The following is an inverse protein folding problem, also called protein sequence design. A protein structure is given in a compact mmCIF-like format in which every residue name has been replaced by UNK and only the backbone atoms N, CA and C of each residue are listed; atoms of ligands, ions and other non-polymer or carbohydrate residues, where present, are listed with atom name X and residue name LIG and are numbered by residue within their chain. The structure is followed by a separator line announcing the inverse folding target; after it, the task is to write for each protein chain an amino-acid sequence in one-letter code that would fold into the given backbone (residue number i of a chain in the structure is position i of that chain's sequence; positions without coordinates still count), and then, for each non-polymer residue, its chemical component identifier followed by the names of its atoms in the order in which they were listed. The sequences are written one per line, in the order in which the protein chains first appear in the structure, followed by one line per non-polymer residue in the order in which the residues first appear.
data_IF_226876618261
#
_entry.id   IF_226876618261
#
_cell.length_a   1.000
_cell.length_b   1.000
_cell.length_c   1.000
_cell.angle_alpha   90.00
_cell.angle_beta   90.00
_cell.angle_gamma   90.00
#
_symmetry.space_group_name_H-M   'P 1'
#
loop_
_entity.id
_entity.type
_entity.pdbx_description
1 polymer ?
#
# COMPACT_ATOMS: atom_id res chain seq x y z
N UNK A 1 25.29 65.76 -27.86
CA UNK A 1 23.86 66.54 -26.32
C UNK A 1 23.10 65.82 -26.69
N UNK A 2 22.57 64.99 -25.91
CA UNK A 2 21.41 64.34 -25.06
C UNK A 2 20.90 63.29 -26.41
N UNK A 3 20.34 62.13 -26.09
CA UNK A 3 19.87 61.05 -25.15
C UNK A 3 18.47 60.38 -25.66
N UNK A 4 18.69 58.92 -24.90
CA UNK A 4 17.31 58.06 -25.60
C UNK A 4 17.51 57.19 -26.19
N UNK A 5 18.28 56.08 -26.01
CA UNK A 5 17.30 54.92 -25.54
C UNK A 5 16.04 54.54 -26.14
N UNK A 6 16.15 53.06 -26.98
CA UNK A 6 15.40 52.12 -26.84
C UNK A 6 15.62 51.26 -27.25
N UNK A 7 16.26 50.11 -26.23
CA UNK A 7 16.20 48.90 -26.53
C UNK A 7 15.51 47.82 -27.05
N UNK A 8 15.78 47.48 -27.86
CA UNK A 8 15.05 46.13 -28.60
C UNK A 8 16.20 45.01 -28.55
N UNK A 9 16.38 44.36 -27.16
CA UNK A 9 16.88 43.14 -26.93
C UNK A 9 15.72 42.04 -26.59
N UNK A 10 15.11 42.04 -27.63
CA UNK A 10 14.18 40.57 -28.03
C UNK A 10 15.37 39.40 -28.63
N UNK A 11 16.15 39.05 -26.92
CA UNK A 11 16.47 37.85 -27.53
C UNK A 11 16.20 37.05 -25.94
N UNK A 12 16.29 35.87 -26.20
CA UNK A 12 16.07 34.75 -25.01
C UNK A 12 14.92 34.50 -24.00
N UNK A 13 13.42 34.37 -24.03
CA UNK A 13 12.70 33.71 -23.58
C UNK A 13 12.34 32.70 -24.16
N UNK A 14 13.33 31.50 -24.81
CA UNK A 14 12.13 30.30 -25.33
C UNK A 14 12.25 29.19 -24.25
N UNK A 15 10.97 29.41 -23.51
CA UNK A 15 10.86 28.27 -22.48
C UNK A 15 11.00 27.00 -23.49
N UNK A 16 12.30 26.30 -23.13
CA UNK A 16 12.28 24.93 -23.59
C UNK A 16 11.58 24.33 -22.96
N UNK A 17 10.19 23.73 -22.65
CA UNK A 17 10.15 23.08 -22.20
C UNK A 17 9.75 21.71 -22.60
N UNK A 18 11.51 21.43 -21.55
CA UNK A 18 11.51 19.78 -21.97
C UNK A 18 10.18 19.12 -21.16
N UNK A 19 9.69 18.33 -21.51
CA UNK A 19 8.71 17.51 -21.16
C UNK A 19 9.75 16.28 -20.43
N UNK A 20 9.65 16.94 -19.44
CA UNK A 20 10.63 15.27 -18.39
C UNK A 20 8.88 14.45 -19.02
N UNK A 21 10.11 13.31 -19.64
CA UNK A 21 9.44 12.47 -20.08
C UNK A 21 7.87 11.82 -18.99
N UNK A 22 7.00 11.00 -19.74
CA UNK A 22 5.83 10.27 -19.53
C UNK A 22 6.23 9.34 -18.24
N UNK A 23 7.38 9.89 -17.30
CA UNK A 23 7.97 8.68 -16.42
C UNK A 23 6.57 7.42 -16.05
N UNK A 24 6.66 6.70 -15.96
CA UNK A 24 5.64 5.78 -15.73
C UNK A 24 5.53 5.87 -14.47
N UNK A 25 4.54 6.83 -13.80
CA UNK A 25 3.69 6.92 -12.47
C UNK A 25 4.10 5.49 -11.94
N UNK A 26 5.09 5.53 -10.89
CA UNK A 26 4.99 4.02 -10.11
C UNK A 26 4.12 4.08 -9.53
N UNK A 27 2.93 3.41 -9.32
CA UNK A 27 1.73 2.83 -8.19
C UNK A 27 2.14 3.14 -7.08
N UNK A 28 3.30 2.57 -6.81
CA UNK A 28 4.02 2.03 -5.30
C UNK A 28 4.28 3.48 -4.90
N UNK A 29 4.84 4.98 -5.63
CA UNK A 29 5.40 5.95 -5.42
C UNK A 29 4.85 6.65 -3.74
N UNK A 30 3.72 6.83 -3.52
CA UNK A 30 3.06 7.14 -2.50
C UNK A 30 3.94 6.27 -1.21
N UNK A 31 4.59 5.13 -1.41
CA UNK A 31 5.07 3.81 -0.41
C UNK A 31 6.19 4.69 -0.12
N UNK A 32 6.71 5.43 -1.03
CA UNK A 32 8.46 5.92 -0.30
C UNK A 32 8.54 6.31 0.96
N UNK A 33 9.26 5.75 1.74
CA UNK A 33 9.92 6.61 3.07
C UNK A 33 9.02 5.78 3.92
N UNK A 34 8.11 5.48 3.61
CA UNK A 34 6.63 4.54 4.51
C UNK A 34 7.63 3.51 5.37
N UNK A 35 7.96 3.35 6.30
CA UNK A 35 9.09 2.41 7.14
C UNK A 35 7.59 1.36 8.09
N UNK A 36 7.88 0.23 7.71
CA UNK A 36 7.01 -0.64 8.35
C UNK A 36 8.18 -1.54 9.11
N UNK A 37 7.92 -2.30 10.21
CA UNK A 37 8.42 -3.49 11.07
C UNK A 37 8.74 -5.13 10.36
N UNK A 38 9.36 -5.35 10.09
CA UNK A 38 9.74 -6.71 9.69
C UNK A 38 9.25 -7.89 10.99
N UNK A 39 8.47 -8.71 10.57
CA UNK A 39 7.81 -9.76 12.01
C UNK A 39 9.20 -10.90 11.89
N UNK A 40 9.75 -10.85 10.41
CA UNK A 40 10.55 -12.20 10.72
C UNK A 40 12.17 -11.31 11.85
N UNK A 41 12.28 -10.27 11.20
CA UNK A 41 13.72 -9.89 11.99
C UNK A 41 13.83 -8.41 12.85
N UNK A 42 12.25 -8.12 12.74
CA UNK A 42 12.57 -7.03 13.59
C UNK A 42 13.11 -5.58 12.84
N UNK A 43 13.09 -5.39 11.94
CA UNK A 43 13.65 -4.68 11.55
C UNK A 43 12.72 -3.93 10.76
N UNK A 44 13.56 -2.50 11.04
CA UNK A 44 12.59 -1.44 10.17
C UNK A 44 12.81 -1.30 8.53
N UNK A 45 12.08 -1.56 7.59
CA UNK A 45 11.99 -1.81 5.89
C UNK A 45 11.23 -0.29 5.51
N UNK A 46 11.64 0.24 4.46
CA UNK A 46 11.32 0.84 3.82
C UNK A 46 10.59 0.35 2.78
N UNK A 47 9.56 0.36 2.80
CA UNK A 47 8.72 0.35 1.63
C UNK A 47 8.40 0.67 0.07
N UNK A 48 9.60 1.65 0.11
CA UNK A 48 9.48 2.01 -1.52
C UNK A 48 10.52 1.40 -1.89
N UNK A 49 11.63 1.88 -0.68
CA UNK A 49 12.59 0.69 -1.43
C UNK A 49 12.90 -0.87 -1.41
N UNK A 50 11.57 -1.40 -0.91
CA UNK A 50 10.74 -2.59 -1.16
C UNK A 50 10.13 -3.08 -2.40
N UNK A 51 9.88 -2.32 -2.74
CA UNK A 51 9.05 -2.75 -4.06
C UNK A 51 9.87 -1.98 -5.21
N UNK A 52 10.54 -1.48 -5.17
CA UNK A 52 11.79 -1.10 -6.21
C UNK A 52 12.11 -2.05 -6.72
N UNK A 53 11.41 -2.67 -7.97
CA UNK A 53 13.15 -2.87 -8.88
C UNK A 53 13.97 -2.75 -8.94
N UNK A 54 15.03 -3.52 -9.13
CA UNK A 54 16.44 -3.01 -9.40
C UNK A 54 16.12 -2.28 -11.14
N UNK A 55 16.95 -0.96 -11.28
CA UNK A 55 16.73 -0.46 -12.68
C UNK A 55 16.94 -1.31 -13.98
N UNK A 56 17.29 -2.36 -13.58
CA UNK A 56 17.41 -3.79 -14.95
C UNK A 56 16.11 -4.35 -14.97
N UNK A 57 14.88 -3.82 -15.07
CA UNK A 57 13.74 -4.70 -14.51
C UNK A 57 13.19 -5.57 -16.02
N UNK A 58 14.15 -6.76 -15.98
CA UNK A 58 13.79 -7.33 -17.20
C UNK A 58 12.18 -7.86 -16.26
N UNK A 59 11.35 -8.25 -17.01
CA UNK A 59 9.62 -8.63 -16.83
C UNK A 59 9.33 -9.55 -15.61
N UNK A 60 10.54 -9.59 -15.18
CA UNK A 60 10.75 -11.21 -14.09
C UNK A 60 10.43 -10.74 -12.49
N UNK A 61 11.04 -8.84 -12.20
CA UNK A 61 11.17 -8.79 -11.00
C UNK A 61 9.95 -8.18 -10.18
N UNK A 62 8.78 -8.95 -10.59
CA UNK A 62 7.47 -8.42 -10.16
C UNK A 62 7.45 -8.69 -8.35
N UNK A 63 6.61 -7.69 -7.72
CA UNK A 63 6.39 -7.84 -6.50
C UNK A 63 4.91 -7.90 -6.24
N UNK A 64 4.42 -8.49 -5.31
CA UNK A 64 3.20 -8.66 -4.75
C UNK A 64 3.23 -8.29 -3.10
N UNK A 65 2.72 -6.87 -3.13
CA UNK A 65 2.38 -6.10 -1.76
C UNK A 65 1.04 -5.87 -1.22
N UNK A 66 0.50 -7.18 -0.20
CA UNK A 66 -0.83 -6.97 0.15
C UNK A 66 -1.11 -6.14 1.62
N UNK A 67 -1.52 -4.90 1.52
CA UNK A 67 -2.26 -4.20 2.42
C UNK A 67 -3.33 -4.21 3.11
N UNK A 68 -3.02 -5.33 4.25
CA UNK A 68 -4.20 -5.92 5.26
C UNK A 68 -4.26 -5.14 6.46
N UNK A 69 -5.42 -5.04 6.89
CA UNK A 69 -5.92 -4.08 8.04
C UNK A 69 -5.28 -5.04 9.57
N UNK A 70 -6.84 -5.57 9.86
CA UNK A 70 -6.06 -6.03 11.60
C UNK A 70 -5.98 -7.72 10.96
N UNK A 71 -4.88 -8.45 11.99
CA UNK A 71 -4.29 -10.08 11.85
C UNK A 71 -5.71 -10.53 11.63
N UNK A 72 -7.17 -10.82 12.52
CA UNK A 72 -8.33 -10.87 12.81
C UNK A 72 -9.35 -10.69 12.01
N UNK A 73 -9.28 -9.95 10.89
CA UNK A 73 -10.10 -9.57 10.11
C UNK A 73 -10.24 -10.94 9.04
N UNK A 74 -11.47 -10.82 8.47
CA UNK A 74 -11.85 -11.64 7.66
C UNK A 74 -11.10 -11.54 6.61
N UNK A 75 -10.89 -10.89 5.96
CA UNK A 75 -10.29 -10.08 4.75
C UNK A 75 -8.95 -10.34 5.21
N UNK A 76 -8.49 -9.92 6.00
CA UNK A 76 -6.88 -10.28 5.84
C UNK A 76 -6.39 -11.52 6.31
N UNK A 77 -7.39 -12.94 6.77
CA UNK A 77 -7.04 -14.24 7.18
C UNK A 77 -7.45 -14.91 5.48
N UNK A 78 -7.99 -14.67 4.92
CA UNK A 78 -8.37 -15.14 3.62
C UNK A 78 -7.94 -14.60 2.48
N UNK A 79 -7.14 -13.32 2.23
CA UNK A 79 -6.14 -12.92 1.87
C UNK A 79 -4.76 -13.91 1.63
N UNK A 80 -4.86 -14.49 3.51
CA UNK A 80 -3.24 -14.98 3.57
C UNK A 80 -3.56 -16.40 3.34
N UNK A 81 -4.38 -17.02 3.66
CA UNK A 81 -5.07 -18.40 2.82
C UNK A 81 -4.78 -18.35 1.88
N UNK A 82 -5.50 -17.67 0.86
CA UNK A 82 -5.59 -17.52 -0.46
C UNK A 82 -4.17 -17.00 -1.68
N UNK A 83 -3.19 -16.34 -0.77
CA UNK A 83 -1.76 -16.17 -1.28
C UNK A 83 -1.18 -17.43 -0.87
N UNK A 84 -1.28 -18.06 0.40
CA UNK A 84 -0.55 -19.42 0.55
C UNK A 84 -0.95 -20.52 -0.54
N UNK A 85 -2.30 -20.58 -1.03
CA UNK A 85 -2.60 -21.60 -1.92
C UNK A 85 -2.12 -21.34 -3.50
N UNK A 86 -2.02 -19.96 -3.49
CA UNK A 86 -1.91 -19.42 -5.10
C UNK A 86 -0.42 -19.17 -4.99
N UNK A 87 0.46 -18.83 -4.24
CA UNK A 87 1.59 -18.79 -4.63
C UNK A 87 2.43 -19.07 -5.83
N UNK A 88 2.25 -20.83 -5.76
CA UNK A 88 3.58 -21.36 -6.76
C UNK A 88 2.73 -20.85 -8.19
N UNK A 89 1.46 -20.67 -8.10
CA UNK A 89 0.52 -20.29 -9.35
C UNK A 89 1.09 -18.87 -9.76
N UNK A 90 1.19 -17.76 -8.80
CA UNK A 90 1.86 -16.50 -8.89
C UNK A 90 3.08 -16.30 -9.16
N UNK A 91 4.03 -17.35 -8.55
CA UNK A 91 5.26 -17.31 -9.16
C UNK A 91 5.61 -17.94 -10.69
N UNK A 92 5.06 -19.09 -10.88
CA UNK A 92 5.43 -19.86 -12.10
C UNK A 92 4.42 -19.50 -13.61
N UNK A 93 3.23 -18.46 -13.30
CA UNK A 93 2.54 -18.19 -14.45
C UNK A 93 2.39 -16.81 -14.72
N UNK A 94 2.38 -15.57 -13.43
CA UNK A 94 2.28 -14.59 -13.28
C UNK A 94 3.39 -13.88 -13.22
N UNK A 95 5.19 -14.51 -12.78
CA UNK A 95 6.34 -14.07 -12.73
C UNK A 95 6.31 -13.14 -11.44
N UNK A 96 5.70 -13.29 -10.46
CA UNK A 96 5.70 -12.55 -8.94
C UNK A 96 6.82 -13.55 -8.47
N UNK A 97 8.01 -12.58 -7.65
CA UNK A 97 9.26 -13.17 -7.00
C UNK A 97 9.05 -12.86 -5.84
N UNK A 98 8.66 -12.06 -5.50
CA UNK A 98 8.69 -11.10 -4.33
C UNK A 98 7.17 -10.87 -3.52
N UNK A 99 6.87 -11.69 -2.17
CA UNK A 99 5.49 -11.58 -1.34
C UNK A 99 5.78 -10.74 -0.56
N UNK A 100 4.98 -9.73 0.26
CA UNK A 100 4.86 -8.93 0.72
C UNK A 100 3.47 -8.83 1.52
N UNK A 101 3.03 -9.04 2.99
CA UNK A 101 1.59 -8.39 3.59
C UNK A 101 2.11 -7.56 4.64
N UNK A 102 1.26 -6.39 4.86
CA UNK A 102 1.74 -5.78 5.67
C UNK A 102 0.29 -5.43 6.65
N UNK A 103 0.14 -5.57 7.56
CA UNK A 103 -0.86 -5.58 8.54
C UNK A 103 -0.69 -4.48 9.47
N UNK A 104 -1.96 -3.88 9.88
CA UNK A 104 -2.42 -3.09 10.82
C UNK A 104 -2.31 -3.35 12.20
N UNK A 105 -1.15 -4.25 12.67
CA UNK A 105 -1.38 -5.03 14.11
C UNK A 105 -0.03 -4.73 15.02
N UNK A 106 -0.07 -5.34 16.17
CA UNK A 106 1.31 -5.80 16.92
C UNK A 106 2.08 -6.82 16.03
N UNK A 107 3.35 -6.93 16.50
CA UNK A 107 3.83 -8.60 15.87
C UNK A 107 3.60 -9.71 16.11
N UNK A 108 3.02 -9.59 17.38
CA UNK A 108 2.50 -11.34 18.04
C UNK A 108 1.77 -11.34 17.52
N UNK A 109 0.31 -10.65 17.02
CA UNK A 109 -1.11 -10.94 16.11
C UNK A 109 -0.39 -11.27 15.14
N UNK A 110 -0.04 -10.31 14.08
CA UNK A 110 0.57 -11.15 12.77
C UNK A 110 1.48 -12.75 12.77
N UNK A 111 2.01 -13.03 13.80
CA UNK A 111 2.47 -13.94 14.01
C UNK A 111 1.61 -15.02 14.76
N UNK A 112 0.44 -14.96 15.14
CA UNK A 112 -0.49 -15.61 15.40
C UNK A 112 -1.51 -16.06 14.01
N UNK A 113 -1.85 -15.08 13.13
CA UNK A 113 -2.27 -15.30 11.58
C UNK A 113 -1.57 -16.26 10.84
N UNK A 114 -0.35 -15.81 10.96
CA UNK A 114 0.87 -16.48 9.96
C UNK A 114 0.21 -17.93 10.58
N UNK A 115 0.88 -17.98 11.97
CA UNK A 115 0.82 -19.61 12.05
C UNK A 115 -0.64 -20.44 12.10
N UNK A 116 -2.06 -19.74 12.46
CA UNK A 116 -3.10 -19.93 11.80
C UNK A 116 -3.74 -20.58 10.55
N UNK A 117 -3.01 -19.80 9.47
CA UNK A 117 -3.11 -20.55 8.33
C UNK A 117 -1.95 -21.01 7.88
N UNK A 118 -1.29 -21.39 8.28
CA UNK A 118 0.44 -21.78 8.15
C UNK A 118 1.03 -20.95 6.89
N UNK A 119 0.91 -20.33 7.17
CA UNK A 119 1.38 -19.02 5.89
C UNK A 119 3.10 -19.26 5.83
N UNK A 120 3.86 -19.43 4.84
CA UNK A 120 5.23 -20.05 4.86
C UNK A 120 6.06 -18.19 4.66
N UNK A 121 6.37 -18.11 5.88
CA UNK A 121 7.24 -17.05 6.22
C UNK A 121 9.01 -17.16 5.49
N UNK A 122 9.38 -18.25 5.07
CA UNK A 122 10.45 -18.47 4.56
C UNK A 122 10.40 -17.72 2.97
N UNK A 123 9.15 -17.52 2.03
CA UNK A 123 8.15 -17.26 0.93
C UNK A 123 7.64 -16.15 0.99
N UNK A 124 7.46 -15.40 2.03
CA UNK A 124 6.13 -14.20 2.53
C UNK A 124 6.95 -13.98 3.26
N UNK A 125 7.12 -12.15 2.83
CA UNK A 125 8.02 -11.40 3.96
C UNK A 125 6.49 -10.40 5.00
N UNK A 126 6.36 -11.03 5.88
CA UNK A 126 5.54 -10.11 6.63
C UNK A 126 5.79 -9.11 7.84
N UNK A 127 4.77 -7.97 7.45
CA UNK A 127 5.27 -6.31 8.14
C UNK A 127 4.20 -6.39 8.94
N UNK A 128 4.43 -5.96 10.26
CA UNK A 128 3.58 -4.71 10.86
C UNK A 128 3.52 -3.56 10.77
N UNK A 129 2.51 -2.65 10.67
CA UNK A 129 2.43 -1.22 10.60
C UNK A 129 1.19 -0.95 11.46
N UNK A 130 1.62 -0.57 12.86
CA UNK A 130 0.17 -0.77 13.79
C UNK A 130 -0.13 0.29 13.60
N UNK A 131 -0.27 1.92 12.86
CA UNK A 131 -1.17 2.84 12.68
C UNK A 131 -1.52 2.47 11.78
N UNK A 132 -1.25 2.22 10.90
CA UNK A 132 -1.46 1.57 9.01
C UNK A 132 -1.22 2.89 8.35
N UNK A 133 -0.04 3.88 8.63
CA UNK A 133 0.48 4.92 7.78
C UNK A 133 0.61 3.85 6.02
N UNK A 134 0.83 2.86 5.89
CA UNK A 134 1.00 2.37 4.64
C UNK A 134 -0.65 2.32 3.82
N UNK A 135 -1.05 2.06 4.59
CA UNK A 135 -2.20 1.99 3.65
C UNK A 135 -3.16 3.40 3.32
N UNK A 136 -3.14 4.56 4.36
CA UNK A 136 -2.93 5.55 4.38
C UNK A 136 -2.17 6.26 3.01
N UNK A 137 -1.38 6.13 3.21
CA UNK A 137 -0.40 6.48 2.48
C UNK A 137 -0.45 6.35 0.65
N UNK A 138 -0.64 5.30 1.01
CA UNK A 138 -1.11 4.56 -0.57
C UNK A 138 -2.68 4.90 -1.38
N UNK A 139 -3.89 5.27 -0.38
CA UNK A 139 -4.90 5.54 -0.66
C UNK A 139 -6.05 4.97 -0.48
N UNK A 140 -5.62 3.51 0.59
CA UNK A 140 -6.79 2.92 0.91
C UNK A 140 -7.92 3.31 1.50
N UNK A 141 -8.96 2.94 0.53
CA UNK A 141 -10.43 3.97 1.67
C UNK A 141 -10.37 3.07 3.00
N UNK A 142 -10.85 4.38 3.72
CA UNK A 142 -10.94 4.25 5.13
C UNK A 142 -12.79 4.44 5.34
N UNK A 143 -13.27 4.39 5.08
CA UNK A 143 -14.72 4.24 4.71
C UNK A 143 -14.94 5.51 5.28
N UNK A 144 -16.45 5.77 5.81
CA UNK A 144 -17.10 7.04 6.34
C UNK A 144 -16.87 8.00 7.89
N UNK A 145 -16.34 9.29 7.45
CA UNK A 145 -15.59 9.81 8.57
C UNK A 145 -14.52 9.16 9.01
N UNK A 146 -13.54 8.75 8.33
CA UNK A 146 -12.09 8.69 8.57
C UNK A 146 -11.64 9.67 9.92
N UNK A 147 -11.16 9.18 10.65
CA UNK A 147 -10.28 10.00 11.70
C UNK A 147 -10.76 10.81 12.30
N UNK A 148 -12.33 11.57 12.02
CA UNK A 148 -12.78 12.20 13.03
C UNK A 148 -12.77 12.26 13.80
N UNK A 149 -12.23 13.23 15.06
CA UNK A 149 -12.29 12.92 16.44
C UNK A 149 -13.28 13.21 17.51
N UNK A 150 -14.45 14.12 16.14
CA UNK A 150 -15.87 14.54 16.96
C UNK A 150 -16.66 13.49 16.95
N UNK A 151 -16.49 12.36 16.25
CA UNK A 151 -17.35 11.39 16.36
C UNK A 151 -17.35 10.06 16.62
N UNK A 152 -17.84 9.57 17.78
CA UNK A 152 -17.44 8.52 18.67
C UNK A 152 -17.63 7.18 17.53
N UNK A 153 -16.15 6.79 17.67
CA UNK A 153 -16.24 5.41 16.64
C UNK A 153 -17.03 4.20 16.36
N UNK A 154 -18.06 3.80 17.84
CA UNK A 154 -19.16 3.39 18.59
C UNK A 154 -20.48 3.77 17.17
N UNK A 155 -20.41 4.89 16.75
CA UNK A 155 -21.45 5.51 15.66
C UNK A 155 -21.24 5.48 14.58
N UNK A 156 -20.22 5.50 14.28
CA UNK A 156 -19.35 5.20 13.06
C UNK A 156 -19.67 3.66 12.90
N UNK A 157 -19.54 2.79 13.81
CA UNK A 157 -19.65 1.33 13.32
C UNK A 157 -21.74 1.21 12.92
N UNK A 158 -22.33 1.48 13.78
CA UNK A 158 -23.60 1.88 13.79
C UNK A 158 -24.09 2.03 12.13
N UNK A 159 -23.33 3.43 11.59
CA UNK A 159 -23.77 4.25 10.58
C UNK A 159 -23.35 3.22 9.35
N UNK A 160 -22.39 2.32 9.75
CA UNK A 160 -21.62 1.26 8.64
C UNK A 160 -22.88 0.28 8.51
N UNK A 161 -23.43 -0.34 9.33
CA UNK A 161 -24.60 -1.19 9.44
C UNK A 161 -25.77 -0.73 8.52
N UNK A 162 -25.90 0.89 8.39
CA UNK A 162 -26.87 1.52 7.85
C UNK A 162 -26.23 1.70 6.39
N UNK A 163 -25.58 1.15 5.84
CA UNK A 163 -24.52 1.36 4.38
C UNK A 163 -23.89 2.55 4.18
N UNK A 164 -23.44 3.42 5.32
CA UNK A 164 -22.79 4.43 5.34
C UNK A 164 -21.19 4.13 5.05
N UNK A 165 -20.22 3.95 4.21
CA UNK A 165 -19.04 3.62 3.48
C UNK A 165 -19.45 2.61 3.28
N UNK A 166 -18.65 1.40 3.75
CA UNK A 166 -18.48 0.01 3.10
C UNK A 166 -19.95 -0.20 3.11
N UNK A 167 -20.41 -0.06 2.32
CA UNK A 167 -22.42 -0.37 2.25
C UNK A 167 -22.17 -2.23 2.33
N UNK A 168 -21.38 -3.23 1.53
CA UNK A 168 -21.52 -4.20 1.45
C UNK A 168 -20.56 -5.10 2.98
N UNK A 169 -20.35 -4.34 3.08
CA UNK A 169 -19.39 -5.08 4.14
C UNK A 169 -20.23 -6.24 5.23
N UNK A 170 -20.81 -5.18 6.27
CA UNK A 170 -21.41 -5.91 7.11
C UNK A 170 -22.55 -6.60 7.08
N UNK A 171 -23.23 -6.52 5.63
CA UNK A 171 -24.75 -7.66 4.94
C UNK A 171 -23.90 -8.80 4.47
N UNK A 172 -22.63 -8.41 3.95
CA UNK A 172 -22.20 -9.40 3.75
C UNK A 172 -21.26 -10.41 4.49
N UNK A 173 -20.84 -9.86 5.85
CA UNK A 173 -20.67 -10.66 7.06
C UNK A 173 -21.63 -11.25 7.40
N UNK A 174 -22.90 -10.65 8.12
CA UNK A 174 -23.94 -10.99 8.42
C UNK A 174 -24.54 -12.37 7.58
N UNK A 175 -24.52 -12.10 6.43
CA UNK A 175 -25.06 -12.86 5.10
C UNK A 175 -23.96 -14.49 5.11
N UNK A 176 -22.99 -14.04 5.83
CA UNK A 176 -22.02 -15.53 5.76
C UNK A 176 -21.28 -15.03 4.33
N UNK A 177 -20.53 -14.28 3.73
CA UNK A 177 -19.19 -14.16 2.73
C UNK A 177 -18.85 -15.46 2.62
#
# INVERSE_FOLDING_TARGET
MRSLSTILLLSHLGILLTGNGFGAVQAFAPLAGVQVTSVGSGDSVDLGSYLSSSSDASPKDRTLLILGTYAADFNAIEYAQRLRYYLPQLRDQCGVNKFGIVLNCQPDAANSLATLVDLDLTQVDLFVDPLGAAGRKYGVERGWLPDNPDVNPFLKLFAALWGLGAWATLPAVIGGY
#
